data_IF_836643814987
#
_entry.id   IF_836643814987
#
_cell.length_a   1.000
_cell.length_b   1.000
_cell.length_c   1.000
_cell.angle_alpha   90.00
_cell.angle_beta   90.00
_cell.angle_gamma   90.00
#
_symmetry.space_group_name_H-M   'P 1'
#
loop_
_entity.id
_entity.type
_entity.pdbx_description
1 polymer ?
#
# COMPACT_ATOMS: atom_id res chain seq x y z
N UNK A 1 12.09 -13.57 17.84
CA UNK A 1 11.80 -12.17 17.11
C UNK A 1 12.83 -11.42 17.15
N UNK A 2 13.54 -11.07 16.00
CA UNK A 2 14.21 -10.13 15.57
C UNK A 2 13.41 -8.50 15.43
N UNK A 3 13.69 -7.57 16.49
CA UNK A 3 12.55 -6.52 16.26
C UNK A 3 13.37 -5.57 15.13
N UNK A 4 13.86 -6.12 14.21
CA UNK A 4 13.53 -4.72 12.87
C UNK A 4 12.86 -3.99 12.49
N UNK A 5 12.99 -2.72 13.37
CA UNK A 5 11.91 -1.25 12.73
C UNK A 5 12.23 -1.20 11.34
N UNK A 6 11.27 -1.28 10.04
CA UNK A 6 11.02 -1.13 9.26
C UNK A 6 12.08 -0.10 8.42
N UNK A 7 12.32 -0.06 7.46
CA UNK A 7 12.62 1.57 7.12
C UNK A 7 11.75 1.96 6.40
N UNK A 8 11.57 3.25 7.44
CA UNK A 8 10.86 4.56 6.79
C UNK A 8 10.89 5.08 5.71
N UNK A 9 9.88 4.85 4.94
CA UNK A 9 9.87 5.84 3.22
C UNK A 9 8.78 6.54 2.90
N UNK A 10 9.48 8.35 3.22
CA UNK A 10 8.31 8.94 2.97
C UNK A 10 8.09 9.51 1.43
N UNK A 11 6.45 9.94 1.40
CA UNK A 11 5.98 10.54 0.33
C UNK A 11 4.79 10.39 -0.26
N UNK A 12 3.71 11.02 -0.57
CA UNK A 12 2.37 10.95 -0.55
C UNK A 12 1.90 10.45 -1.82
N UNK A 13 3.19 10.46 -2.85
CA UNK A 13 2.82 9.99 -3.77
C UNK A 13 3.30 8.71 -4.04
N UNK A 14 2.88 7.94 -4.95
CA UNK A 14 3.51 6.48 -5.01
C UNK A 14 3.21 5.35 -3.55
N UNK A 15 2.28 6.13 -2.76
CA UNK A 15 2.23 5.43 -1.78
C UNK A 15 2.66 3.86 -1.22
N UNK A 16 1.65 2.94 -2.81
CA UNK A 16 1.75 1.73 -2.84
C UNK A 16 3.49 1.14 -3.06
N UNK A 17 3.94 1.94 -3.38
CA UNK A 17 5.22 1.38 -3.77
C UNK A 17 6.11 1.99 -2.80
N UNK A 18 6.30 2.65 -1.74
CA UNK A 18 6.73 3.56 -0.54
C UNK A 18 6.32 1.84 0.16
N UNK A 19 5.11 2.30 0.90
CA UNK A 19 4.66 0.85 1.69
C UNK A 19 5.10 -0.49 1.17
N UNK A 20 5.13 -1.00 0.11
CA UNK A 20 5.99 -2.36 -0.43
C UNK A 20 7.69 -2.52 0.01
N UNK A 21 8.85 -1.28 -0.24
CA UNK A 21 9.60 -0.72 -0.03
C UNK A 21 9.56 -0.97 1.39
N UNK A 22 8.81 -0.65 2.15
CA UNK A 22 8.86 -0.88 4.07
C UNK A 22 8.52 -2.23 4.22
N UNK A 23 7.87 -2.77 3.15
CA UNK A 23 7.80 -4.03 3.59
C UNK A 23 9.12 -5.30 3.46
N UNK A 24 9.11 -4.89 2.10
CA UNK A 24 10.39 -5.83 2.09
C UNK A 24 11.70 -5.70 2.88
N UNK A 25 11.75 -4.37 3.07
CA UNK A 25 12.73 -3.27 4.40
C UNK A 25 13.06 -4.80 5.47
N UNK A 26 11.62 -4.82 6.14
CA UNK A 26 11.27 -5.88 7.26
C UNK A 26 11.86 -7.17 7.20
N UNK A 27 11.86 -7.73 6.49
CA UNK A 27 12.24 -9.16 5.87
C UNK A 27 14.23 -8.69 5.81
N UNK A 28 14.37 -7.60 5.59
CA UNK A 28 15.91 -7.32 5.48
C UNK A 28 16.58 -6.91 4.10
N UNK A 29 15.56 -6.79 2.85
CA UNK A 29 15.63 -6.58 1.46
C UNK A 29 15.75 -4.79 1.80
N UNK A 30 16.87 -4.74 0.67
CA UNK A 30 17.16 -3.30 1.01
C UNK A 30 16.75 -2.47 -1.00
N UNK A 31 15.42 -2.90 -1.36
CA UNK A 31 14.81 -2.62 -2.45
C UNK A 31 14.34 -0.76 -2.20
N UNK A 32 14.35 0.02 -3.41
CA UNK A 32 13.95 0.98 -3.39
C UNK A 32 12.70 1.07 -4.16
N UNK A 33 11.75 2.13 -3.17
CA UNK A 33 10.25 3.02 -4.45
C UNK A 33 10.78 2.77 -5.32
N UNK A 34 11.69 3.88 -5.31
CA UNK A 34 11.97 4.28 -7.28
C UNK A 34 12.61 2.93 -7.78
N UNK A 35 12.51 2.09 -7.67
CA UNK A 35 12.73 0.59 -8.57
C UNK A 35 11.41 -0.01 -9.07
N UNK A 36 10.62 -0.02 -7.58
CA UNK A 36 9.07 -1.04 -7.45
C UNK A 36 8.05 -0.12 -8.11
N UNK A 37 8.08 1.18 -8.10
CA UNK A 37 7.09 1.89 -8.99
C UNK A 37 7.25 1.93 -10.16
N UNK A 38 8.12 1.95 -11.18
CA UNK A 38 7.74 1.48 -12.88
C UNK A 38 7.69 -0.48 -12.86
N UNK A 39 8.33 -1.06 -11.63
CA UNK A 39 7.93 -2.28 -11.67
C UNK A 39 6.55 -2.67 -11.68
N UNK A 40 5.52 -1.67 -10.80
CA UNK A 40 4.20 -1.69 -10.66
C UNK A 40 3.72 -1.69 -12.27
N UNK A 41 4.11 -0.67 -13.02
CA UNK A 41 3.01 -0.59 -14.16
C UNK A 41 1.92 0.30 -13.33
N UNK A 42 1.77 0.63 -12.45
CA UNK A 42 0.58 1.58 -12.61
C UNK A 42 0.57 2.60 -13.52
N UNK A 43 2.00 3.53 -13.82
CA UNK A 43 2.23 4.43 -14.06
C UNK A 43 2.37 4.52 -15.54
N UNK A 44 2.04 3.43 -16.45
CA UNK A 44 2.68 3.11 -17.69
C UNK A 44 1.09 2.39 -18.55
N UNK A 45 1.31 3.74 -19.09
CA UNK A 45 -0.16 3.65 -20.47
C UNK A 45 -0.81 5.03 -20.22
N UNK A 46 -1.71 5.04 -21.37
CA UNK A 46 -2.73 6.31 -20.95
C UNK A 46 -4.18 6.04 -21.23
N UNK A 47 -4.91 6.51 -20.66
CA UNK A 47 -6.38 6.42 -20.84
C UNK A 47 -6.92 7.79 -20.98
N UNK A 48 -8.09 7.67 -22.08
CA UNK A 48 -8.86 8.55 -21.97
C UNK A 48 -10.24 9.06 -21.49
N UNK A 49 -10.34 9.47 -20.51
CA UNK A 49 -11.54 9.77 -19.85
C UNK A 49 -12.92 10.32 -20.15
N UNK A 50 -13.58 9.61 -21.08
CA UNK A 50 -14.65 9.87 -21.47
C UNK A 50 -15.45 11.06 -20.93
N UNK A 51 -15.86 10.86 -19.81
CA UNK A 51 -16.53 11.74 -18.89
C UNK A 51 -15.49 13.52 -18.38
N UNK A 52 -14.60 13.37 -18.54
CA UNK A 52 -14.10 14.59 -18.61
C UNK A 52 -13.69 14.84 -20.37
N UNK A 53 -13.34 14.01 -20.73
CA UNK A 53 -12.88 14.37 -22.52
C UNK A 53 -11.27 14.88 -22.48
N UNK A 54 -10.51 14.19 -20.93
CA UNK A 54 -8.99 14.32 -20.84
C UNK A 54 -8.36 13.15 -20.98
N UNK A 55 -6.89 13.25 -21.65
CA UNK A 55 -6.11 12.06 -21.66
C UNK A 55 -5.87 12.09 -20.14
N UNK A 56 -5.61 10.56 -19.59
CA UNK A 56 -4.52 10.60 -18.79
C UNK A 56 -3.89 9.36 -18.85
N UNK A 57 -2.53 9.83 -17.74
CA UNK A 57 -0.90 9.87 -18.10
C UNK A 57 -0.99 8.71 -17.25
N UNK A 58 -1.97 7.53 -16.84
CA UNK A 58 -1.80 6.48 -16.12
C UNK A 58 -2.70 5.47 -16.98
N UNK A 59 -2.55 3.85 -16.93
CA UNK A 59 -3.39 3.27 -17.80
C UNK A 59 -4.69 2.73 -16.93
N UNK A 60 -5.33 2.30 -18.03
CA UNK A 60 -7.28 2.19 -17.23
C UNK A 60 -6.88 0.82 -16.54
N UNK A 61 -5.62 0.27 -16.80
CA UNK A 61 -5.55 -1.08 -15.73
C UNK A 61 -4.45 -1.45 -15.19
N UNK A 62 -4.17 -0.22 -14.68
CA UNK A 62 -2.80 -0.32 -13.43
C UNK A 62 -3.60 0.21 -12.53
N UNK A 63 -3.96 -0.86 -11.55
CA UNK A 63 -4.84 -0.55 -10.16
C UNK A 63 -3.10 -0.98 -9.19
N UNK A 64 -3.00 -0.09 -8.38
CA UNK A 64 -2.11 0.01 -7.27
C UNK A 64 -2.03 -1.31 -6.79
N UNK A 65 -3.02 -2.04 -6.46
CA UNK A 65 -3.01 -3.29 -5.37
C UNK A 65 -2.31 -4.59 -6.39
N UNK A 66 -2.84 -5.03 -8.25
CA UNK A 66 -2.62 -5.62 -8.87
C UNK A 66 -0.69 -5.36 -9.31
N UNK A 67 -0.62 -3.86 -9.46
CA UNK A 67 1.03 -3.46 -9.56
C UNK A 67 1.87 -3.96 -8.46
N UNK A 68 1.51 -3.92 -6.85
CA UNK A 68 2.37 -4.48 -6.35
C UNK A 68 2.40 -6.30 -6.11
N UNK A 69 1.22 -6.71 -6.09
CA UNK A 69 1.81 -8.07 -7.31
C UNK A 69 2.66 -8.17 -8.34
N UNK A 70 2.17 -7.48 -9.03
CA UNK A 70 3.32 -7.54 -10.09
C UNK A 70 4.90 -7.39 -10.21
N UNK A 71 4.97 -6.59 -9.38
CA UNK A 71 6.47 -5.84 -9.20
C UNK A 71 6.99 -7.17 -7.83
N UNK A 72 6.59 -7.66 -6.68
CA UNK A 72 6.53 -8.48 -5.94
C UNK A 72 7.04 -9.95 -7.16
N UNK A 73 6.23 -10.55 -7.90
CA UNK A 73 6.49 -11.61 -8.86
C UNK A 73 7.42 -11.59 -9.91
N UNK A 74 8.38 -10.23 -10.49
CA UNK A 74 9.05 -9.94 -10.92
C UNK A 74 10.44 -10.37 -10.04
N UNK A 75 10.36 -9.20 -9.06
CA UNK A 75 11.49 -9.57 -7.69
C UNK A 75 11.66 -11.31 -7.29
N UNK A 76 10.94 -11.92 -7.77
CA UNK A 76 10.87 -12.91 -7.31
C UNK A 76 10.25 -13.63 -5.94
N UNK A 77 9.79 -12.54 -5.20
CA UNK A 77 9.01 -12.40 -3.53
C UNK A 77 8.53 -13.03 -3.99
N UNK A 78 8.29 -14.48 -2.63
CA UNK A 78 6.73 -14.84 -2.49
C UNK A 78 6.11 -13.98 -1.39
N UNK A 79 4.71 -13.99 -1.72
CA UNK A 79 3.64 -13.19 -0.74
C UNK A 79 2.80 -13.92 -0.62
N UNK A 80 2.08 -13.39 0.31
CA UNK A 80 0.18 -13.60 0.49
C UNK A 80 -0.19 -12.65 0.31
N UNK A 81 -1.54 -12.70 -0.88
CA UNK A 81 -2.78 -11.59 -1.05
C UNK A 81 -3.82 -12.26 -0.31
N UNK A 82 -4.55 -11.20 -0.02
CA UNK A 82 -5.53 -11.26 0.63
C UNK A 82 -7.26 -10.09 0.35
N UNK A 83 -7.89 -10.32 -0.39
CA UNK A 83 -9.09 -8.81 -1.04
C UNK A 83 -10.11 -9.35 -0.23
N UNK A 84 -10.96 -8.03 -0.01
CA UNK A 84 -12.17 -8.57 0.69
C UNK A 84 -13.07 -7.54 0.01
N UNK A 85 -14.08 -8.16 -1.08
CA UNK A 85 -15.08 -7.22 -1.35
C UNK A 85 -16.44 -6.14 -0.69
N UNK A 86 -16.70 -6.89 0.85
CA UNK A 86 -17.52 -6.43 1.50
C UNK A 86 -17.87 -7.03 2.73
N UNK A 87 -17.83 -6.60 4.13
CA UNK A 87 -18.27 -6.88 5.18
C UNK A 87 -17.48 -6.66 6.39
N UNK A 88 -17.48 -6.75 7.69
CA UNK A 88 -16.81 -6.69 9.07
C UNK A 88 -14.91 -6.45 8.35
N UNK A 89 -14.79 -5.77 8.57
CA UNK A 89 -12.91 -5.32 8.72
C UNK A 89 -12.30 -6.85 9.28
N UNK A 90 -11.51 -6.85 8.75
CA UNK A 90 -10.78 -8.47 8.96
C UNK A 90 -9.82 -8.26 10.25
N UNK A 91 -10.01 -7.61 11.00
CA UNK A 91 -9.24 -7.43 12.06
C UNK A 91 -8.48 -8.52 13.10
N UNK A 92 -9.17 -9.66 13.23
CA UNK A 92 -8.82 -11.09 13.69
C UNK A 92 -7.86 -11.82 13.26
N UNK A 93 -8.08 -11.44 11.36
CA UNK A 93 -7.25 -12.36 10.28
C UNK A 93 -5.95 -11.00 10.33
N UNK A 94 -6.11 -9.77 10.46
CA UNK A 94 -4.90 -9.42 10.22
C UNK A 94 -3.89 -9.56 11.20
N UNK A 95 -4.59 -9.34 12.38
CA UNK A 95 -3.96 -9.67 13.86
C UNK A 95 -2.93 -10.78 13.63
N UNK A 96 -3.71 -12.06 13.43
CA UNK A 96 -2.90 -13.53 12.97
C UNK A 96 -1.92 -13.27 11.78
N UNK A 97 -2.15 -12.43 10.57
CA UNK A 97 -1.39 -12.33 9.87
C UNK A 97 0.14 -11.11 10.81
N UNK A 98 0.21 -10.65 11.27
CA UNK A 98 0.48 -9.55 12.16
C UNK A 98 2.11 -10.49 12.85
N UNK A 99 1.59 -11.36 13.59
CA UNK A 99 2.39 -12.51 14.38
C UNK A 99 3.58 -12.61 13.06
N UNK A 100 3.54 -13.26 12.28
CA UNK A 100 4.80 -13.30 11.12
C UNK A 100 5.26 -11.97 10.67
N UNK A 101 4.36 -11.21 9.91
CA UNK A 101 5.08 -10.59 9.07
C UNK A 101 4.18 -8.86 9.01
N UNK A 102 4.89 -8.08 9.09
CA UNK A 102 4.35 -6.80 8.27
C UNK A 102 3.30 -6.50 7.10
N UNK A 103 1.79 -6.20 6.70
CA UNK A 103 1.19 -6.19 5.92
C UNK A 103 1.01 -4.31 5.14
N UNK A 104 0.91 -5.01 3.87
CA UNK A 104 0.91 -3.74 2.84
C UNK A 104 -0.56 -3.76 3.00
N UNK A 105 -1.45 -2.55 3.41
CA UNK A 105 -2.43 -2.59 3.36
C UNK A 105 -3.48 -1.20 2.23
N UNK A 106 -4.18 -1.39 1.67
CA UNK A 106 -4.81 -1.05 0.36
C UNK A 106 -5.42 -1.14 -0.47
N UNK A 107 -6.79 -0.82 -1.55
CA UNK A 107 -6.79 0.63 -1.39
C UNK A 107 -7.68 1.09 -0.16
N UNK A 108 -6.92 1.95 0.74
CA UNK A 108 -7.79 2.65 1.88
C UNK A 108 -8.59 4.24 1.16
N UNK A 109 -9.43 4.43 1.63
CA UNK A 109 -10.19 5.40 1.52
C UNK A 109 -9.45 6.69 2.99
N UNK A 110 -8.73 7.17 2.52
CA UNK A 110 -7.79 8.25 3.28
C UNK A 110 -9.01 9.29 4.11
N UNK A 111 -9.53 9.43 3.93
CA UNK A 111 -11.09 9.79 5.08
C UNK A 111 -11.62 9.51 5.94
N UNK A 112 -11.18 8.10 6.02
CA UNK A 112 -11.22 7.12 7.00
C UNK A 112 -9.85 7.29 8.19
N UNK A 113 -9.10 7.77 7.70
CA UNK A 113 -7.58 7.73 8.60
C UNK A 113 -7.69 8.57 9.65
N UNK A 114 -8.24 8.15 10.59
CA UNK A 114 -8.42 8.91 11.67
C UNK A 114 -7.30 10.07 12.37
N UNK A 115 -6.09 9.81 11.91
CA UNK A 115 -4.62 10.24 12.34
C UNK A 115 -3.94 11.50 11.23
N UNK A 116 -4.90 11.68 9.86
CA UNK A 116 -4.48 12.58 9.26
C UNK A 116 -5.45 13.70 9.45
N UNK A 117 -5.06 14.30 9.46
CA UNK A 117 -5.46 16.01 9.92
C UNK A 117 -6.14 16.23 8.69
N UNK A 118 -5.94 16.00 7.24
CA UNK A 118 -6.59 16.71 6.35
C UNK A 118 -7.18 15.73 5.68
N UNK A 119 -7.92 14.52 6.40
CA UNK A 119 -9.02 13.26 6.29
C UNK A 119 -10.36 14.40 5.74
N UNK A 120 -10.91 15.31 5.95
CA UNK A 120 -11.91 15.98 5.30
C UNK A 120 -12.08 16.37 4.15
N UNK A 121 -10.84 16.28 3.23
CA UNK A 121 -10.51 16.84 1.88
C UNK A 121 -10.34 15.71 1.26
N UNK A 122 -10.00 14.44 1.39
CA UNK A 122 -9.28 13.19 0.95
C UNK A 122 -10.05 12.46 0.96
N UNK A 123 -11.83 12.34 0.95
CA UNK A 123 -13.17 11.65 0.38
C UNK A 123 -12.77 10.88 -1.34
N UNK A 124 -12.48 9.77 -0.99
CA UNK A 124 -11.97 8.80 -2.04
C UNK A 124 -10.61 8.87 -2.94
N UNK A 125 -10.06 9.43 -2.26
CA UNK A 125 -8.09 9.16 -2.42
C UNK A 125 -7.55 7.88 -1.75
N UNK A 126 -7.92 7.01 -2.53
CA UNK A 126 -6.82 5.76 -2.00
C UNK A 126 -5.99 5.85 -1.51
N UNK A 127 -5.78 4.46 -0.46
CA UNK A 127 -3.54 4.91 0.08
C UNK A 127 -3.54 3.72 0.57
N UNK A 128 -2.02 3.33 0.46
CA UNK A 128 -1.76 1.89 0.93
C UNK A 128 -0.53 2.21 2.10
N UNK A 129 -0.50 1.96 2.91
CA UNK A 129 0.04 2.34 4.63
C UNK A 129 0.76 0.63 4.93
N UNK A 130 1.74 0.76 5.03
CA UNK A 130 1.85 -0.28 6.33
C UNK A 130 1.54 -0.70 7.61
N UNK A 131 1.39 -1.70 7.93
CA UNK A 131 0.50 -1.92 9.47
C UNK A 131 1.60 -3.31 9.61
N UNK A 132 2.01 -2.62 11.14
CA UNK A 132 2.84 -3.65 11.66
C UNK A 132 2.43 -4.25 13.36
N UNK A 133 1.66 -3.61 13.75
CA UNK A 133 0.98 -4.11 15.06
C UNK A 133 -0.03 -3.69 15.33
N UNK A 134 -1.51 -4.91 15.69
CA UNK A 134 -2.14 -4.18 16.60
C UNK A 134 -2.35 -4.31 18.26
N UNK A 135 -2.24 -3.47 18.71
CA UNK A 135 -2.81 -3.72 20.51
C UNK A 135 -3.78 -2.59 21.20
N UNK A 136 -4.79 -3.68 21.46
CA UNK A 136 -6.05 -3.77 21.73
C UNK A 136 -6.82 -3.00 20.50
N UNK A 137 -7.37 -1.50 20.95
CA UNK A 137 -8.33 -1.03 19.69
C UNK A 137 -7.27 0.13 18.94
N UNK A 138 -5.66 -0.35 18.98
CA UNK A 138 -5.26 0.50 18.43
C UNK A 138 -4.21 -0.46 16.75
N UNK A 139 -4.17 0.16 15.56
CA UNK A 139 -4.08 0.05 14.81
C UNK A 139 -2.35 0.81 14.75
N UNK A 140 -0.71 0.54 14.42
CA UNK A 140 0.46 0.71 14.73
C UNK A 140 0.94 0.52 12.76
N UNK A 141 0.86 1.82 13.00
CA UNK A 141 1.14 1.89 10.95
C UNK A 141 2.16 2.84 10.72
N UNK A 142 3.32 2.85 9.35
CA UNK A 142 3.99 3.30 8.95
C UNK A 142 3.39 3.94 7.79
N UNK A 143 3.13 4.89 7.60
CA UNK A 143 2.31 6.04 6.54
C UNK A 143 3.10 6.51 5.76
N UNK A 144 3.49 6.29 4.09
CA UNK A 144 4.45 7.45 3.53
C UNK A 144 3.95 8.31 3.59
N UNK A 145 2.53 8.75 3.86
CA UNK A 145 1.73 10.55 3.81
C UNK A 145 2.26 11.44 4.32
N UNK A 146 2.69 10.51 5.83
CA UNK A 146 2.79 10.84 7.36
C UNK A 146 2.25 11.00 7.92
#
# INVERSE_FOLDING_TARGET
>A
MVNIKPPFYDGYWYCYSNSTAMLLGSIGENISSKLIEPLTGVGLGAMFHERSGLPFFSGAAGDPDKGITKALEILGFKFMEKNKEEGEAPFDELAEVLEESPAVIGPLNMSFLDYNPDRPKSEGVDHFILVYKIEGDKVFVNDPAG
#
